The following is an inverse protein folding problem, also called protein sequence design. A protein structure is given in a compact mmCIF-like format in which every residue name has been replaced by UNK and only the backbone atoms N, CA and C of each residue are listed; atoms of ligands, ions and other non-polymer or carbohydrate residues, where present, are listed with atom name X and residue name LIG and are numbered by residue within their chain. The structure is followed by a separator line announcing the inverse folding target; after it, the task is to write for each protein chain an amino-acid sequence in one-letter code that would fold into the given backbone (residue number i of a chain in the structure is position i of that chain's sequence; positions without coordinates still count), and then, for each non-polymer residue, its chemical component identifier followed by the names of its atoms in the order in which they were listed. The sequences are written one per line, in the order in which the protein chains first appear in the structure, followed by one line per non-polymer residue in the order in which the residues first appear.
data_IF_615334472046
#
_entry.id   IF_615334472046
#
_cell.length_a   1.000
_cell.length_b   1.000
_cell.length_c   1.000
_cell.angle_alpha   90.00
_cell.angle_beta   90.00
_cell.angle_gamma   90.00
#
_symmetry.space_group_name_H-M   'P 1'
#
loop_
_entity.id
_entity.type
_entity.pdbx_description
1 polymer ?
#
# COMPACT_ATOMS: atom_id res chain seq x y z
N UNK A 1 -18.20 -12.24 34.48
CA UNK A 1 -19.04 -11.10 33.95
C UNK A 1 -18.52 -10.61 33.04
N UNK A 2 -19.59 -10.47 32.85
CA UNK A 2 -19.68 -10.34 30.74
C UNK A 2 -18.54 -9.33 30.12
N UNK A 3 -18.11 -9.72 29.13
CA UNK A 3 -17.49 -8.93 27.99
C UNK A 3 -17.89 -7.57 27.86
N UNK A 4 -17.49 -6.75 27.95
CA UNK A 4 -18.06 -5.41 27.09
C UNK A 4 -17.99 -5.02 25.83
N UNK A 5 -19.75 -5.02 25.70
CA UNK A 5 -19.56 -5.41 24.00
C UNK A 5 -19.35 -3.77 23.21
N UNK A 6 -18.28 -4.67 22.86
CA UNK A 6 -17.21 -3.30 21.67
C UNK A 6 -18.09 -3.01 20.46
N UNK A 7 -19.34 -3.12 20.73
CA UNK A 7 -20.49 -2.63 19.22
C UNK A 7 -21.04 -1.46 20.14
N UNK A 8 -20.68 -0.25 18.47
CA UNK A 8 -21.41 1.30 18.87
C UNK A 8 -22.90 1.15 18.62
N UNK A 9 -23.11 2.11 18.44
CA UNK A 9 -24.98 2.17 18.16
C UNK A 9 -25.53 2.43 16.87
N UNK A 10 -24.34 1.64 16.26
CA UNK A 10 -24.30 1.22 14.67
C UNK A 10 -24.49 -0.73 14.43
N UNK A 11 -23.72 -1.26 15.66
CA UNK A 11 -23.90 -2.63 15.88
C UNK A 11 -22.49 -3.26 14.98
N UNK A 12 -21.51 -2.30 14.91
CA UNK A 12 -20.44 -2.27 14.22
C UNK A 12 -19.18 -2.87 15.18
N UNK A 13 -18.56 -4.19 15.56
CA UNK A 13 -17.69 -3.87 15.81
C UNK A 13 -16.38 -3.47 15.82
N UNK A 14 -15.89 -2.40 16.31
CA UNK A 14 -14.87 -1.57 16.05
C UNK A 14 -13.54 -2.25 16.15
N UNK A 15 -13.33 -3.36 16.78
CA UNK A 15 -12.46 -4.57 16.95
C UNK A 15 -12.02 -5.11 15.77
N UNK A 16 -12.70 -5.49 14.94
CA UNK A 16 -12.96 -6.47 13.41
C UNK A 16 -11.78 -5.40 12.82
N UNK A 17 -10.54 -6.18 12.57
CA UNK A 17 -9.52 -5.02 11.64
C UNK A 17 -9.94 -5.13 10.25
N UNK A 18 -11.00 -5.23 9.60
CA UNK A 18 -11.73 -5.51 8.60
C UNK A 18 -12.51 -4.12 8.66
N UNK A 19 -13.60 -3.89 9.75
CA UNK A 19 -13.87 -2.37 9.74
C UNK A 19 -12.85 -0.97 10.58
N UNK A 20 -12.04 -1.49 11.18
CA UNK A 20 -11.12 -0.66 11.19
C UNK A 20 -10.23 0.31 10.18
N UNK A 21 -9.66 -1.01 9.56
CA UNK A 21 -9.53 -0.46 8.26
C UNK A 21 -10.18 0.13 7.36
N UNK A 22 -11.42 0.42 6.95
CA UNK A 22 -12.33 1.26 6.32
C UNK A 22 -13.03 2.41 6.91
N UNK A 23 -12.62 2.28 8.55
CA UNK A 23 -12.84 3.51 9.10
C UNK A 23 -11.96 4.57 8.65
N UNK A 24 -10.24 3.82 8.93
CA UNK A 24 -8.65 4.69 8.49
C UNK A 24 -8.99 5.12 6.60
N UNK A 25 -9.69 4.10 6.18
CA UNK A 25 -9.47 4.70 4.80
C UNK A 25 -10.38 5.91 4.79
N UNK A 26 -11.36 5.79 5.29
CA UNK A 26 -12.84 6.95 5.23
C UNK A 26 -12.01 8.30 5.74
N UNK A 27 -10.77 7.94 6.74
CA UNK A 27 -10.83 9.08 7.13
C UNK A 27 -9.58 9.93 6.68
N UNK A 28 -8.91 8.69 5.79
CA UNK A 28 -7.56 9.55 4.94
C UNK A 28 -8.03 10.52 3.72
N UNK A 29 -9.85 9.52 3.44
CA UNK A 29 -10.21 10.79 2.33
C UNK A 29 -10.96 12.03 2.08
N UNK A 30 -11.29 11.91 3.82
CA UNK A 30 -12.00 13.09 4.74
C UNK A 30 -10.95 13.97 4.43
N UNK A 31 -10.02 14.11 5.10
CA UNK A 31 -8.62 14.71 5.48
C UNK A 31 -7.88 15.46 4.34
N UNK A 32 -7.83 14.15 2.77
CA UNK A 32 -7.61 14.96 1.53
C UNK A 32 -8.35 16.02 0.92
N UNK A 33 -9.87 15.88 1.37
CA UNK A 33 -10.99 16.86 0.73
C UNK A 33 -10.49 17.65 1.87
N UNK A 34 -10.67 17.61 2.67
CA UNK A 34 -10.39 18.95 3.99
C UNK A 34 -9.11 19.63 3.49
N UNK A 35 -7.96 19.57 3.65
CA UNK A 35 -6.35 19.98 2.87
C UNK A 35 -7.30 20.73 2.08
N UNK A 36 -7.39 19.76 0.65
CA UNK A 36 -7.56 20.48 -0.83
C UNK A 36 -8.51 21.94 -0.57
N UNK A 37 -9.47 22.09 0.73
CA UNK A 37 -10.50 22.76 1.10
C UNK A 37 -9.48 24.00 1.41
N UNK A 38 -8.80 23.93 2.44
CA UNK A 38 -7.71 24.66 3.22
C UNK A 38 -7.12 25.21 2.12
N UNK A 39 -6.51 24.73 1.36
CA UNK A 39 -5.34 25.45 0.34
C UNK A 39 -6.21 27.04 -0.32
N UNK A 40 -7.26 25.80 -0.69
CA UNK A 40 -8.50 26.75 -1.54
C UNK A 40 -8.20 27.95 -1.42
N UNK A 41 -9.18 28.16 0.14
CA UNK A 41 -9.47 28.93 1.17
C UNK A 41 -7.92 30.08 1.34
N UNK A 42 -6.88 29.53 1.72
CA UNK A 42 -5.63 29.77 1.62
C UNK A 42 -5.45 30.86 0.55
N UNK A 43 -5.43 30.17 -0.79
CA UNK A 43 -5.19 30.66 -1.55
C UNK A 43 -6.32 31.46 -1.99
N UNK A 44 -7.73 31.96 -1.33
CA UNK A 44 -8.62 33.14 -1.15
C UNK A 44 -9.61 33.02 -2.42
N UNK A 45 -9.14 31.47 -2.98
CA UNK A 45 -10.09 30.96 -3.82
C UNK A 45 -11.60 31.00 -3.59
N UNK A 46 -12.59 31.32 -4.04
CA UNK A 46 -14.21 31.21 -4.02
C UNK A 46 -14.34 29.59 -4.38
N UNK A 47 -15.21 28.98 -4.12
CA UNK A 47 -15.49 27.23 -5.16
C UNK A 47 -15.79 27.34 -6.20
N UNK A 48 -16.32 28.86 -6.88
CA UNK A 48 -17.14 29.17 -7.61
C UNK A 48 -15.53 29.33 -8.77
N UNK A 49 -14.76 29.99 -8.50
CA UNK A 49 -13.59 29.92 -9.34
C UNK A 49 -12.69 28.97 -9.55
N UNK A 50 -12.43 27.60 -8.45
CA UNK A 50 -12.12 26.46 -8.59
C UNK A 50 -13.05 25.51 -9.65
N UNK A 51 -14.21 25.74 -9.53
CA UNK A 51 -14.79 25.17 -10.29
C UNK A 51 -14.86 25.68 -12.29
N UNK A 52 -14.80 26.84 -12.31
CA UNK A 52 -14.22 27.30 -13.28
C UNK A 52 -12.82 27.11 -13.92
N UNK A 53 -11.86 27.15 -13.38
CA UNK A 53 -10.13 26.65 -14.02
C UNK A 53 -11.04 24.90 -13.90
N UNK A 54 -11.37 24.34 -13.49
CA UNK A 54 -11.89 22.86 -13.45
C UNK A 54 -12.73 22.83 -14.85
N UNK A 55 -13.22 23.83 -15.31
CA UNK A 55 -14.18 23.50 -16.59
C UNK A 55 -15.50 22.29 -15.89
N UNK A 56 -15.96 23.06 -14.81
CA UNK A 56 -17.17 22.64 -13.98
C UNK A 56 -17.51 23.31 -13.30
N UNK A 57 -19.23 23.14 -13.35
CA UNK A 57 -19.83 23.72 -12.07
C UNK A 57 -20.02 24.15 -10.98
N UNK A 58 -19.92 24.98 -10.29
CA UNK A 58 -19.60 25.13 -8.66
C UNK A 58 -20.40 24.10 -7.70
N UNK A 59 -21.55 23.51 -8.50
CA UNK A 59 -22.39 22.63 -7.12
C UNK A 59 -20.99 21.32 -7.39
N UNK A 60 -20.51 20.85 -8.59
CA UNK A 60 -19.07 19.68 -8.29
C UNK A 60 -18.35 20.02 -7.62
N UNK A 61 -17.93 21.19 -7.30
CA UNK A 61 -16.62 21.92 -5.73
C UNK A 61 -17.34 21.43 -4.38
N UNK A 62 -18.71 22.34 -4.77
CA UNK A 62 -19.57 22.20 -3.86
C UNK A 62 -19.88 20.71 -2.82
N UNK A 63 -19.90 19.81 -3.78
CA UNK A 63 -20.65 18.13 -3.48
C UNK A 63 -18.81 17.62 -3.02
N UNK A 64 -17.95 18.07 -3.54
CA UNK A 64 -16.93 17.51 -3.18
C UNK A 64 -16.51 18.14 -1.63
N UNK A 65 -16.28 19.26 -1.09
CA UNK A 65 -16.22 19.76 0.12
C UNK A 65 -17.13 19.33 0.76
N UNK A 66 -18.13 18.72 0.77
CA UNK A 66 -19.28 18.50 1.64
C UNK A 66 -18.96 16.80 2.54
N UNK A 67 -19.11 16.59 3.65
CA UNK A 67 -18.77 15.89 4.29
C UNK A 67 -19.27 14.76 4.52
N UNK A 68 -18.26 13.14 4.35
CA UNK A 68 -19.20 12.33 3.57
C UNK A 68 -19.82 11.94 1.87
N UNK A 69 -18.72 12.76 1.37
CA UNK A 69 -18.73 12.39 -0.13
C UNK A 69 -17.83 11.84 -0.51
N UNK A 70 -18.04 10.87 -1.93
CA UNK A 70 -16.96 10.02 -2.12
C UNK A 70 -16.35 10.39 -3.19
N UNK A 71 -15.71 10.89 -3.38
CA UNK A 71 -15.08 11.85 -4.80
C UNK A 71 -14.36 10.76 -5.66
N UNK A 72 -15.09 10.53 -6.52
CA UNK A 72 -13.64 10.38 -7.74
C UNK A 72 -12.42 10.55 -7.58
N UNK A 73 -11.67 9.53 -7.93
CA UNK A 73 -10.02 10.49 -8.08
C UNK A 73 -9.50 11.34 -9.17
N UNK A 74 -10.54 11.00 -10.22
CA UNK A 74 -10.40 12.17 -11.60
C UNK A 74 -10.73 13.52 -11.04
N UNK A 75 -11.71 13.75 -9.80
CA UNK A 75 -12.30 14.95 -9.70
C UNK A 75 -11.17 15.68 -8.48
N UNK A 76 -10.49 14.52 -7.48
CA UNK A 76 -9.54 15.32 -6.90
C UNK A 76 -8.28 15.97 -7.79
N UNK A 77 -7.60 14.97 -8.49
CA UNK A 77 -7.12 15.15 -9.28
C UNK A 77 -7.25 16.82 -10.17
N UNK A 78 -8.30 16.93 -10.51
CA UNK A 78 -8.89 18.01 -11.18
C UNK A 78 -8.91 19.47 -10.48
N UNK A 79 -8.78 18.95 -9.26
CA UNK A 79 -9.18 20.30 -7.97
C UNK A 79 -7.05 20.55 -8.19
N UNK A 80 -6.84 19.50 -7.30
CA UNK A 80 -5.51 19.75 -7.30
C UNK A 80 -4.86 20.68 -8.60
N UNK A 81 -5.14 20.20 -9.90
CA UNK A 81 -4.69 21.41 -10.63
C UNK A 81 -4.79 22.67 -10.96
N UNK A 82 -6.25 22.84 -10.63
CA UNK A 82 -6.94 24.18 -10.14
C UNK A 82 -6.05 24.78 -9.22
N UNK A 83 -5.73 23.76 -8.09
CA UNK A 83 -5.18 24.63 -7.46
C UNK A 83 -3.62 24.42 -7.65
N UNK A 84 -2.87 24.25 -8.68
CA UNK A 84 -1.95 24.29 -9.05
C UNK A 84 -0.47 23.27 -8.10
N UNK A 85 -1.35 22.57 -7.35
CA UNK A 85 -0.35 21.56 -6.43
C UNK A 85 -0.54 20.27 -7.24
N UNK A 86 0.12 19.21 -6.67
CA UNK A 86 0.41 17.93 -7.07
C UNK A 86 -0.40 16.81 -5.70
N UNK A 87 -0.94 15.81 -5.96
CA UNK A 87 -0.92 14.59 -4.85
C UNK A 87 0.14 13.86 -4.40
N UNK A 88 0.77 13.60 -3.71
CA UNK A 88 1.47 12.42 -3.30
C UNK A 88 1.01 11.38 -2.40
N UNK A 89 0.70 10.15 -2.84
CA UNK A 89 0.14 9.09 -2.09
C UNK A 89 1.37 7.46 -1.86
N UNK A 90 0.58 7.32 -0.81
CA UNK A 90 1.42 6.19 0.01
C UNK A 90 1.05 4.66 0.55
N UNK A 91 0.59 3.72 0.10
CA UNK A 91 0.42 2.41 0.54
C UNK A 91 1.00 2.23 1.54
N UNK A 92 0.41 1.67 2.75
CA UNK A 92 0.65 0.99 4.30
C UNK A 92 -0.54 -0.07 4.00
N UNK A 93 0.14 -1.56 4.25
CA UNK A 93 0.09 -2.75 5.10
C UNK A 93 -0.62 -2.37 6.59
N UNK A 94 -1.76 -3.05 6.81
CA UNK A 94 -2.23 -3.27 8.35
C UNK A 94 -1.11 -3.70 8.97
N UNK A 95 -1.16 -3.21 9.64
CA UNK A 95 0.28 -3.45 11.13
C UNK A 95 -0.55 -5.35 11.13
N UNK A 96 0.38 -5.97 11.18
CA UNK A 96 0.30 -7.78 11.77
C UNK A 96 0.30 -8.61 10.17
N UNK A 97 0.25 -7.97 9.14
CA UNK A 97 0.26 -8.72 7.77
C UNK A 97 1.55 -8.58 7.66
N UNK A 98 2.79 -7.32 7.40
CA UNK A 98 3.43 -7.36 7.27
C UNK A 98 4.68 -8.23 8.06
N UNK A 99 4.53 -8.76 8.71
CA UNK A 99 5.47 -9.64 10.11
C UNK A 99 5.29 -10.98 9.52
N UNK A 100 3.66 -11.33 9.46
CA UNK A 100 4.10 -12.63 8.65
C UNK A 100 4.61 -12.60 7.30
N UNK A 101 3.94 -12.01 6.53
CA UNK A 101 4.73 -11.61 5.02
C UNK A 101 6.37 -11.65 4.77
N UNK A 102 6.86 -11.10 5.92
CA UNK A 102 8.19 -10.67 6.06
C UNK A 102 8.50 -12.32 6.43
N UNK A 103 8.25 -13.09 7.64
CA UNK A 103 8.32 -14.14 7.59
C UNK A 103 8.19 -14.99 6.72
N UNK A 104 6.77 -15.45 6.03
CA UNK A 104 6.53 -16.12 4.20
C UNK A 104 7.59 -15.74 3.55
N UNK A 105 7.94 -14.44 3.14
CA UNK A 105 9.21 -14.36 2.34
C UNK A 105 10.53 -14.82 2.60
N UNK A 106 10.82 -14.67 3.55
CA UNK A 106 12.34 -15.31 4.40
C UNK A 106 12.26 -16.59 4.06
N UNK A 107 11.09 -17.58 4.62
CA UNK A 107 11.01 -19.06 4.40
C UNK A 107 11.33 -19.21 2.97
N UNK A 108 10.49 -18.46 1.57
CA UNK A 108 11.05 -18.54 0.46
C UNK A 108 12.01 -18.96 -0.16
N UNK A 109 13.04 -17.84 0.68
CA UNK A 109 14.67 -17.84 0.14
C UNK A 109 15.49 -19.07 0.49
N UNK A 110 15.35 -19.16 1.77
CA UNK A 110 15.78 -20.25 2.39
C UNK A 110 15.65 -21.95 1.83
N UNK A 111 14.10 -22.02 1.42
CA UNK A 111 14.16 -23.25 0.59
C UNK A 111 15.07 -23.20 -0.86
N UNK A 112 14.91 -22.20 -1.49
CA UNK A 112 15.98 -22.02 -2.76
C UNK A 112 17.58 -22.19 -2.53
N UNK A 113 18.03 -21.68 -0.90
CA UNK A 113 19.15 -21.85 -0.84
C UNK A 113 19.87 -22.72 -0.51
N UNK A 114 18.60 -23.71 0.22
CA UNK A 114 19.01 -25.56 0.49
C UNK A 114 19.02 -26.02 -0.91
N UNK A 115 18.67 -26.00 -2.04
CA UNK A 115 18.37 -26.93 -3.11
C UNK A 115 19.63 -25.91 -4.09
N UNK A 116 20.23 -25.09 -3.71
CA UNK A 116 21.27 -24.80 -4.51
C UNK A 116 22.70 -25.19 -3.67
N UNK A 117 22.60 -25.16 -2.45
CA UNK A 117 23.77 -26.11 -1.66
C UNK A 117 24.12 -27.12 -1.82
N UNK A 118 22.78 -28.27 -1.99
CA UNK A 118 22.56 -29.77 -2.76
C UNK A 118 23.44 -29.52 -3.93
N UNK A 119 23.15 -28.90 -5.06
CA UNK A 119 23.52 -29.02 -6.52
C UNK A 119 25.25 -28.64 -6.25
N UNK A 120 25.66 -27.73 -5.49
CA UNK A 120 26.95 -26.96 -5.14
C UNK A 120 27.55 -28.16 -4.63
N UNK A 121 27.42 -28.78 -3.17
CA UNK A 121 27.85 -29.95 -2.87
C UNK A 121 27.97 -30.93 -4.09
N UNK A 122 26.65 -31.62 -4.26
CA UNK A 122 27.11 -32.59 -5.66
C UNK A 122 28.24 -32.56 -7.10
N UNK A 123 28.36 -30.92 -7.18
CA UNK A 123 28.85 -30.50 -8.23
C UNK A 123 30.35 -31.00 -7.70
N UNK A 124 30.59 -30.42 -6.27
CA UNK A 124 32.52 -30.55 -6.25
C UNK A 124 32.70 -31.96 -6.00
N UNK A 125 31.74 -32.51 -5.66
CA UNK A 125 31.99 -34.53 -5.49
C UNK A 125 32.00 -34.69 -6.76
N UNK A 126 31.88 -34.63 -7.72
CA UNK A 126 31.93 -35.14 -9.36
C UNK A 126 33.37 -34.60 -9.77
N UNK A 127 33.90 -33.17 -9.09
CA UNK A 127 35.18 -32.67 -9.82
C UNK A 127 36.30 -33.42 -8.78
N UNK A 128 36.08 -34.35 -7.95
CA UNK A 128 36.99 -34.79 -6.55
C UNK A 128 36.98 -36.64 -7.34
N UNK A 129 36.38 -36.69 -7.93
CA UNK A 129 35.67 -38.08 -8.69
C UNK A 129 36.60 -38.18 -9.79
N UNK A 130 36.35 -37.18 -10.86
CA UNK A 130 36.70 -37.22 -12.09
C UNK A 130 38.56 -36.72 -12.33
N UNK A 131 38.81 -36.01 -10.86
CA UNK A 131 40.54 -36.03 -10.69
C UNK A 131 40.85 -37.19 -10.16
N UNK A 132 40.16 -38.31 -9.18
CA UNK A 132 40.94 -39.45 -8.92
C UNK A 132 41.06 -40.40 -9.95
N UNK A 133 40.21 -40.22 -11.07
CA UNK A 133 40.23 -41.80 -12.32
C UNK A 133 41.36 -41.00 -13.32
N UNK A 134 41.73 -39.91 -13.25
CA UNK A 134 42.56 -39.61 -14.18
C UNK A 134 44.04 -39.54 -14.19
N UNK A 135 44.80 -40.29 -13.13
CA UNK A 135 46.20 -40.50 -13.05
C UNK A 135 46.79 -41.30 -13.22
N UNK A 136 46.12 -42.34 -14.10
CA UNK A 136 46.67 -43.75 -14.72
C UNK A 136 46.80 -44.00 -15.82
N UNK A 137 47.97 -43.48 -16.90
CA UNK A 137 47.73 -43.83 -18.28
C UNK A 137 49.00 -42.35 -18.49
N UNK A 138 50.63 -42.79 -17.96
CA UNK A 138 51.56 -42.33 -18.46
C UNK A 138 52.77 -43.28 -18.18
N UNK A 139 53.33 -44.19 -19.40
CA UNK A 139 54.40 -45.18 -19.28
C UNK A 139 55.75 -44.18 -18.75
N UNK A 140 56.59 -44.89 -18.00
CA UNK A 140 57.94 -45.90 -19.05
C UNK A 140 58.58 -46.82 -17.80
#
# INVERSE_FOLDING_TARGET
MEGIENTDRVGLDRSDPNVALRIRQANIDLELVDELRRLREQLGLSQAQVAKAMGRHQTVVSTLETLGSDPRWSSIRRYAGALGVCINWRIEMQSGLSDLLARELRDCDNETQSDAGIVSSLLERSEHEQRSAGAGTASH
#
